data_IF_031962681470
#
_entry.id   IF_031962681470
#
_cell.length_a   1.000
_cell.length_b   1.000
_cell.length_c   1.000
_cell.angle_alpha   90.00
_cell.angle_beta   90.00
_cell.angle_gamma   90.00
#
_symmetry.space_group_name_H-M   'P 1'
#
loop_
_entity.id
_entity.type
_entity.pdbx_description
1 polymer ?
#
# COMPACT_ATOMS: atom_id res chain seq x y z
N UNK A 1 -5.16 22.00 -2.91
CA UNK A 1 -5.30 20.67 -1.21
C UNK A 1 -4.24 19.99 -1.99
N UNK A 2 -3.08 20.00 -0.74
CA UNK A 2 -2.36 18.46 -1.10
C UNK A 2 -3.34 16.99 -0.74
N UNK A 3 -3.29 16.17 -1.33
CA UNK A 3 -4.19 14.99 -0.68
C UNK A 3 -3.45 14.57 -0.01
N UNK A 4 -4.56 13.36 0.75
CA UNK A 4 -3.74 12.72 2.27
C UNK A 4 -2.74 11.66 1.69
N UNK A 5 -1.45 11.70 2.38
CA UNK A 5 -0.50 10.66 2.47
C UNK A 5 -1.15 9.32 1.61
N UNK A 6 -2.00 8.79 2.68
CA UNK A 6 -2.05 7.55 1.74
C UNK A 6 -3.15 7.45 0.32
N UNK A 7 -3.36 8.81 -0.27
CA UNK A 7 -3.43 8.91 -1.46
C UNK A 7 -2.31 9.13 -2.07
N UNK A 8 -1.53 9.81 -2.07
CA UNK A 8 -0.02 9.89 -2.47
C UNK A 8 0.73 9.04 -2.83
N UNK A 9 0.28 7.82 -1.50
CA UNK A 9 1.05 6.56 -1.74
C UNK A 9 0.21 5.59 -2.80
N UNK A 10 -0.99 5.61 -2.64
CA UNK A 10 -1.65 5.17 -4.01
C UNK A 10 -0.97 5.64 -5.29
N UNK A 11 -1.02 7.08 -5.11
CA UNK A 11 -0.10 7.88 -6.61
C UNK A 11 0.78 6.37 -6.77
N UNK A 12 1.42 6.77 -5.87
CA UNK A 12 2.89 6.06 -6.26
C UNK A 12 2.64 4.79 -6.74
N UNK A 13 1.98 4.42 -6.47
CA UNK A 13 2.11 3.00 -6.41
C UNK A 13 1.81 2.56 -7.61
N UNK A 14 0.65 3.83 -8.76
CA UNK A 14 -0.07 3.57 -10.05
C UNK A 14 1.31 4.19 -10.96
N UNK A 15 1.56 5.01 -10.20
CA UNK A 15 3.20 5.35 -11.56
C UNK A 15 4.05 4.64 -11.84
N UNK A 16 4.36 3.74 -10.59
CA UNK A 16 5.38 2.57 -10.28
C UNK A 16 4.32 1.40 -11.25
N UNK A 17 3.07 1.08 -12.18
CA UNK A 17 2.43 -0.12 -12.50
C UNK A 17 2.19 -0.83 -11.33
N UNK A 18 2.44 -0.64 -9.65
CA UNK A 18 2.86 -1.63 -9.03
C UNK A 18 1.01 -1.95 -8.55
N UNK A 19 -0.05 -1.20 -9.30
CA UNK A 19 -1.56 -1.33 -9.19
C UNK A 19 -1.92 -2.47 -9.99
N UNK A 20 -1.10 -2.48 -11.67
CA UNK A 20 -2.05 -3.04 -12.48
C UNK A 20 -2.10 -4.46 -12.29
N UNK A 21 -3.89 -4.05 -12.59
CA UNK A 21 -4.86 -5.07 -12.45
C UNK A 21 -5.33 -5.42 -11.11
N UNK A 22 -5.26 -4.55 -9.88
CA UNK A 22 -5.67 -4.48 -8.94
C UNK A 22 -6.78 -3.17 -8.89
N UNK A 23 -8.03 -3.39 -8.40
CA UNK A 23 -8.62 -2.57 -8.04
C UNK A 23 -8.44 -1.72 -6.67
N UNK A 24 -8.11 -0.03 -6.63
CA UNK A 24 -7.59 0.82 -6.00
C UNK A 24 -8.82 0.80 -4.91
N UNK A 25 -8.66 1.16 -3.60
CA UNK A 25 -9.60 1.89 -3.12
C UNK A 25 -9.12 2.28 -1.48
N UNK A 26 -9.71 3.30 -1.14
CA UNK A 26 -8.79 3.72 0.25
C UNK A 26 -10.00 3.59 1.56
N UNK A 27 -9.37 3.39 2.31
CA UNK A 27 -9.87 3.71 3.75
C UNK A 27 -10.63 2.67 3.95
N UNK A 28 -11.19 1.77 3.34
CA UNK A 28 -12.23 0.93 3.73
C UNK A 28 -12.37 0.30 2.26
N UNK A 29 -12.11 -1.35 2.51
CA UNK A 29 -12.83 -2.31 1.01
C UNK A 29 -14.10 -2.65 0.84
N UNK A 30 -14.16 -2.38 -0.69
CA UNK A 30 -15.45 -2.38 -0.26
C UNK A 30 -15.29 -3.32 -1.58
N UNK A 31 -15.91 -4.74 -1.45
CA UNK A 31 -15.86 -5.94 -2.27
C UNK A 31 -16.96 -5.86 -3.61
N UNK A 32 -16.61 -6.17 -4.47
CA UNK A 32 -17.48 -6.20 -5.77
C UNK A 32 -18.52 -7.41 -5.76
N UNK A 33 -18.24 -8.45 -5.31
CA UNK A 33 -19.11 -9.44 -5.59
C UNK A 33 -18.37 -10.66 -6.42
N UNK A 34 -17.37 -9.76 -6.78
CA UNK A 34 -16.50 -11.00 -8.23
C UNK A 34 -15.26 -11.34 -7.93
N UNK A 35 -15.49 -12.53 -7.55
CA UNK A 35 -14.47 -13.28 -6.71
C UNK A 35 -12.63 -13.46 -7.71
N UNK A 36 -13.13 -12.94 -8.82
CA UNK A 36 -11.96 -12.85 -9.54
C UNK A 36 -11.10 -11.42 -9.79
N UNK A 37 -12.04 -10.43 -8.84
CA UNK A 37 -11.35 -9.41 -8.76
C UNK A 37 -10.49 -9.29 -8.09
N UNK A 38 -9.30 -8.37 -7.76
CA UNK A 38 -8.24 -8.21 -6.90
C UNK A 38 -8.22 -6.70 -6.63
N UNK A 39 -8.00 -6.63 -5.21
CA UNK A 39 -7.79 -5.13 -4.68
C UNK A 39 -6.53 -4.17 -3.97
N UNK A 40 -6.17 -3.49 -4.24
CA UNK A 40 -5.46 -2.53 -3.09
C UNK A 40 -5.72 -1.43 -2.17
N UNK A 41 -6.09 -1.78 -1.13
CA UNK A 41 -6.50 -0.66 0.11
C UNK A 41 -5.51 0.03 0.82
N UNK A 42 -5.47 1.38 0.35
CA UNK A 42 -4.59 2.37 1.10
C UNK A 42 -5.38 3.00 2.41
N UNK A 43 -4.88 3.01 3.52
CA UNK A 43 -5.33 3.16 4.93
C UNK A 43 -4.28 4.13 5.46
N UNK A 44 -4.68 5.21 6.33
CA UNK A 44 -3.55 5.90 7.27
C UNK A 44 -3.55 4.74 8.26
N UNK A 45 -2.56 4.81 9.01
CA UNK A 45 -2.26 4.13 9.71
C UNK A 45 -1.49 4.94 10.95
N UNK A 46 -1.75 5.83 11.37
CA UNK A 46 -0.78 6.90 12.50
C UNK A 46 0.57 7.22 12.06
N UNK A 47 1.48 7.60 12.92
CA UNK A 47 2.47 8.19 12.35
C UNK A 47 2.96 9.00 13.57
N UNK A 48 3.82 9.98 13.64
CA UNK A 48 4.18 10.93 14.63
C UNK A 48 3.42 12.28 14.39
N UNK A 49 3.24 12.97 15.87
CA UNK A 49 2.74 14.16 15.74
C UNK A 49 3.14 15.17 14.75
N UNK A 50 1.98 15.97 13.69
CA UNK A 50 1.98 16.74 12.73
C UNK A 50 2.38 17.89 12.91
N UNK A 51 3.59 18.48 12.87
CA UNK A 51 3.95 19.95 12.85
C UNK A 51 4.26 20.71 11.63
N UNK A 52 3.84 21.79 11.67
CA UNK A 52 3.66 23.02 10.25
C UNK A 52 5.19 22.97 9.69
N UNK A 53 6.35 23.13 10.51
CA UNK A 53 7.59 23.52 10.49
C UNK A 53 8.46 22.25 10.54
N UNK A 54 8.52 21.26 11.18
CA UNK A 54 9.34 19.52 11.16
C UNK A 54 8.49 18.94 10.13
N UNK A 55 9.45 18.28 9.69
CA UNK A 55 9.02 16.98 9.07
C UNK A 55 8.11 16.10 9.66
N UNK A 56 7.07 15.24 9.07
CA UNK A 56 6.36 14.34 9.71
C UNK A 56 6.66 12.75 9.33
N UNK A 57 6.02 12.06 10.43
CA UNK A 57 6.47 10.54 9.33
C UNK A 57 4.84 10.21 9.81
N UNK A 58 4.37 9.18 8.43
CA UNK A 58 3.28 8.93 8.39
C UNK A 58 3.77 7.55 7.99
N UNK A 59 2.31 6.80 8.37
CA UNK A 59 2.12 5.60 8.28
C UNK A 59 1.23 4.85 7.24
N UNK A 60 1.40 4.52 6.60
CA UNK A 60 0.48 4.29 5.26
C UNK A 60 -0.01 2.33 5.36
N UNK A 61 -1.43 1.95 6.04
CA UNK A 61 -1.11 0.41 5.55
C UNK A 61 -1.88 0.18 4.20
N UNK A 62 -1.45 -0.66 3.15
CA UNK A 62 -2.04 -1.52 1.96
C UNK A 62 -2.18 -2.65 2.43
N UNK A 63 -3.30 -3.20 2.08
CA UNK A 63 -3.72 -4.60 2.23
C UNK A 63 -4.51 -5.07 0.47
N UNK A 64 -3.39 -5.88 0.15
CA UNK A 64 -2.78 -6.48 -0.87
C UNK A 64 -4.10 -7.65 -1.16
N UNK A 65 -5.25 -8.09 -1.52
CA UNK A 65 -6.22 -9.06 -1.80
C UNK A 65 -6.39 -9.69 -3.05
N UNK A 66 -5.96 -10.55 -2.95
CA UNK A 66 -5.84 -11.19 -4.42
C UNK A 66 -7.06 -11.98 -4.80
N UNK A 67 -7.39 -12.34 -5.42
CA UNK A 67 -8.54 -12.94 -6.33
C UNK A 67 -8.65 -14.28 -5.29
N UNK A 68 -9.86 -15.25 -5.70
CA UNK A 68 -10.03 -16.56 -5.10
C UNK A 68 -9.30 -17.53 -5.73
N UNK A 69 -8.16 -18.18 -5.17
CA UNK A 69 -7.29 -19.15 -5.40
C UNK A 69 -6.29 -18.82 -5.88
N UNK A 70 -6.02 -18.09 -6.06
CA UNK A 70 -5.15 -16.89 -6.76
C UNK A 70 -3.15 -16.47 -6.10
N UNK A 71 -3.25 -17.35 -5.13
CA UNK A 71 -1.80 -17.04 -3.77
C UNK A 71 -1.22 -16.61 -4.97
N UNK A 72 -0.21 -17.43 -5.68
CA UNK A 72 0.45 -17.05 -6.02
C UNK A 72 1.19 -15.63 -6.83
N UNK A 73 0.07 -15.66 -7.37
CA UNK A 73 -0.21 -13.75 -8.46
C UNK A 73 -0.42 -13.00 -7.20
N UNK A 74 -0.74 -13.31 -6.08
CA UNK A 74 -0.75 -11.30 -4.87
C UNK A 74 0.56 -11.97 -4.34
N UNK A 75 1.38 -12.66 -3.50
CA UNK A 75 2.70 -13.01 -3.59
C UNK A 75 3.59 -12.41 -4.33
N UNK A 76 3.90 -12.95 -5.80
CA UNK A 76 4.19 -12.05 -6.52
C UNK A 76 4.53 -10.49 -6.73
N UNK A 77 3.07 -10.07 -6.18
CA UNK A 77 2.74 -8.89 -6.70
C UNK A 77 3.34 -8.31 -5.18
N UNK A 78 2.88 -8.70 -4.01
CA UNK A 78 3.67 -8.26 -2.76
C UNK A 78 5.53 -8.38 -2.78
N UNK A 79 6.16 -9.32 -3.21
CA UNK A 79 7.03 -9.23 -3.84
C UNK A 79 7.62 -8.06 -4.60
N UNK A 80 7.16 -7.72 -5.52
CA UNK A 80 7.52 -6.64 -6.40
C UNK A 80 7.28 -5.06 -5.93
N UNK A 81 6.09 -4.98 -4.95
CA UNK A 81 5.95 -4.00 -4.51
C UNK A 81 7.07 -3.53 -3.18
N UNK A 82 8.00 -4.62 -2.35
CA UNK A 82 8.62 -4.40 -1.45
C UNK A 82 10.14 -4.43 -2.43
N UNK A 83 10.46 -4.63 -3.38
CA UNK A 83 11.43 -5.03 -4.12
C UNK A 83 11.82 -3.41 -5.07
N UNK A 84 10.45 -3.00 -5.37
CA UNK A 84 10.41 -1.52 -5.91
C UNK A 84 10.90 -0.62 -4.94
N UNK A 85 10.11 -0.51 -4.06
CA UNK A 85 10.30 0.38 -2.46
C UNK A 85 11.80 0.16 -1.95
N UNK A 86 12.19 -0.75 -2.03
CA UNK A 86 13.48 -0.89 -1.51
C UNK A 86 14.88 -0.52 -2.62
N UNK A 87 14.64 -0.71 -3.63
CA UNK A 87 15.45 -0.18 -4.76
C UNK A 87 15.02 1.64 -5.04
N UNK A 88 13.78 2.00 -4.67
CA UNK A 88 13.72 3.73 -5.12
C UNK A 88 13.27 4.15 -3.63
N UNK A 89 14.04 4.02 -2.32
CA UNK A 89 13.46 4.99 -1.40
C UNK A 89 12.84 6.13 -1.29
N UNK A 90 13.49 6.82 -2.14
CA UNK A 90 13.19 8.08 -2.08
C UNK A 90 12.38 8.71 -3.37
N UNK A 91 11.29 8.63 -3.41
CA UNK A 91 10.46 9.08 -4.17
C UNK A 91 10.26 10.17 -5.25
N UNK A 92 9.12 10.55 -5.81
CA UNK A 92 9.20 12.19 -6.19
C UNK A 92 8.52 12.84 -4.94
N UNK A 93 8.45 14.32 -5.21
CA UNK A 93 8.52 15.20 -4.26
C UNK A 93 7.24 15.70 -3.81
N UNK A 94 6.03 14.33 -4.37
CA UNK A 94 4.69 14.55 -3.43
C UNK A 94 4.63 13.60 -2.10
N UNK A 95 6.04 12.32 -1.85
CA UNK A 95 5.66 11.57 -0.80
C UNK A 95 7.03 11.78 -0.14
N UNK A 96 7.95 12.00 -0.91
CA UNK A 96 9.54 11.97 -0.14
C UNK A 96 10.04 10.25 0.22
N UNK A 97 10.40 10.32 1.24
CA UNK A 97 11.18 9.12 1.74
C UNK A 97 10.27 8.17 1.96
N UNK A 98 10.14 6.99 0.84
CA UNK A 98 8.97 5.40 1.98
C UNK A 98 10.00 4.40 2.14
N UNK A 99 9.96 3.81 2.81
CA UNK A 99 10.74 2.48 3.27
C UNK A 99 9.74 1.48 4.20
N UNK A 100 9.27 0.41 3.44
CA UNK A 100 8.95 -1.09 4.24
C UNK A 100 9.05 -0.86 5.91
N UNK A 101 7.60 -1.70 6.71
CA UNK A 101 7.64 -1.29 7.87
C UNK A 101 7.25 -2.57 8.39
N UNK A 102 7.92 -3.37 9.23
CA UNK A 102 7.90 -4.89 9.45
C UNK A 102 7.73 -5.79 8.52
N UNK A 103 8.78 -5.29 7.54
CA UNK A 103 8.67 -6.96 6.40
C UNK A 103 7.73 -7.36 5.53
N UNK A 104 7.60 -8.36 4.89
CA UNK A 104 6.38 -9.26 4.61
C UNK A 104 5.48 -10.01 6.07
N UNK A 105 4.69 -9.71 6.17
CA UNK A 105 3.83 -10.31 6.96
C UNK A 105 3.29 -11.67 6.91
N UNK A 106 3.34 -12.50 7.82
CA UNK A 106 1.96 -14.06 6.93
C UNK A 106 0.59 -13.46 6.46
N UNK A 107 0.46 -13.53 5.34
CA UNK A 107 -0.90 -13.65 4.75
C UNK A 107 -1.94 -14.32 5.07
N UNK A 108 -3.26 -13.74 5.56
CA UNK A 108 -4.13 -14.52 6.24
C UNK A 108 -5.14 -14.63 4.64
N UNK A 109 -5.67 -15.90 5.01
CA UNK A 109 -6.76 -16.44 3.99
C UNK A 109 -7.94 -16.46 4.17
N UNK A 110 -9.06 -15.68 3.55
CA UNK A 110 -10.22 -14.87 3.68
C UNK A 110 -11.07 -16.62 3.63
N UNK A 111 -12.53 -16.41 4.15
CA UNK A 111 -13.24 -17.69 4.25
C UNK A 111 -14.05 -17.60 2.73
N UNK A 112 -13.63 -16.58 1.86
CA UNK A 112 -14.01 -17.33 0.58
C UNK A 112 -12.72 -17.29 -0.51
N UNK A 113 -11.44 -18.00 0.47
CA UNK A 113 -10.38 -17.70 -0.64
C UNK A 113 -9.57 -17.08 -1.09
N UNK A 114 -9.72 -15.66 -0.11
CA UNK A 114 -8.89 -14.60 -0.89
C UNK A 114 -7.30 -14.80 -0.06
N UNK A 115 -6.01 -14.75 -0.18
CA UNK A 115 -5.29 -14.31 0.34
C UNK A 115 -4.82 -12.82 0.59
N UNK A 116 -4.82 -12.57 1.79
CA UNK A 116 -4.67 -10.98 2.56
C UNK A 116 -2.95 -10.91 2.27
N UNK A 117 -2.27 -10.01 1.88
CA UNK A 117 -1.45 -9.08 3.07
C UNK A 117 -1.16 -7.77 3.74
N UNK A 118 -1.30 -7.58 4.59
CA UNK A 118 -1.05 -6.00 5.09
C UNK A 118 -0.06 -5.72 5.52
N UNK A 119 0.70 -4.89 4.42
CA UNK A 119 1.82 -3.95 4.32
C UNK A 119 1.90 -3.09 5.15
N UNK A 120 3.13 -2.60 5.84
CA UNK A 120 2.77 -1.20 6.26
C UNK A 120 4.52 -0.37 5.86
N UNK A 121 3.79 1.08 5.72
CA UNK A 121 4.90 1.43 4.59
C UNK A 121 5.31 3.09 6.11
N UNK A 122 5.70 3.09 5.84
CA UNK A 122 6.42 4.55 6.80
C UNK A 122 7.26 5.41 5.88
N UNK A 123 6.43 6.55 5.84
CA UNK A 123 6.74 8.08 4.77
C UNK A 123 7.34 9.07 5.57
N UNK A 124 8.44 9.75 5.28
CA UNK A 124 9.02 10.77 5.83
C UNK A 124 8.91 11.73 5.38
N UNK A 125 8.16 12.89 5.53
CA UNK A 125 8.06 14.06 4.26
C UNK A 125 8.19 15.27 5.26
N UNK A 126 9.09 16.17 4.76
CA UNK A 126 9.37 17.39 5.10
C UNK A 126 9.37 18.86 3.96
N UNK A 127 9.07 19.46 4.90
CA UNK A 127 8.99 20.92 3.90
C UNK A 127 10.62 21.34 3.55
#
# INVERSE_FOLDING_TARGET
>A
MTPPMHTRVRNYFADASLTDGFNTQLLVWNDTGNLSDKFMVFRPNGGSSIRDELGAEYYVMVDVIGAKGNNGAVDERVQQIISTIQNNPISDSCLGYIENFGGIPAPVLTTEGRLVYRLQFAIKYGE
#
